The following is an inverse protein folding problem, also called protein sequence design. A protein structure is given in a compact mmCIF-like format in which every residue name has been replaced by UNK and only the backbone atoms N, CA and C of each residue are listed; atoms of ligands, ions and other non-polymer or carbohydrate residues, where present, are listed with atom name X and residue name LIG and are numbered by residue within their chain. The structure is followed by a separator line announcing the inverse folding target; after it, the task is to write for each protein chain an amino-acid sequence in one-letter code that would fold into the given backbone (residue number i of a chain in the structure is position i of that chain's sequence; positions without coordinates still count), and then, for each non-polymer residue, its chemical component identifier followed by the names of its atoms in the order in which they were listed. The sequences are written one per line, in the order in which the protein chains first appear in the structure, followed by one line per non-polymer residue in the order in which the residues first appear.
data_IF_828153375025
#
_entry.id   IF_828153375025
#
_cell.length_a   1.000
_cell.length_b   1.000
_cell.length_c   1.000
_cell.angle_alpha   90.00
_cell.angle_beta   90.00
_cell.angle_gamma   90.00
#
_symmetry.space_group_name_H-M   'P 1'
#
loop_
_entity.id
_entity.type
_entity.pdbx_description
1 polymer ?
#
# COMPACT_ATOMS: atom_id res chain seq x y z
N UNK A 1 6.18 3.35 18.65
CA UNK A 1 6.11 3.82 17.46
C UNK A 1 4.96 3.92 16.96
N UNK A 2 4.60 4.90 15.92
CA UNK A 2 3.23 5.55 15.33
C UNK A 2 3.27 4.46 14.45
N UNK A 3 2.30 3.81 14.67
CA UNK A 3 1.46 3.43 13.72
C UNK A 3 0.71 3.97 12.18
N UNK A 4 1.65 3.83 11.39
CA UNK A 4 1.35 5.02 10.25
C UNK A 4 0.02 4.36 9.31
N UNK A 5 -0.80 5.29 9.52
CA UNK A 5 -1.95 4.31 8.89
C UNK A 5 -2.29 4.24 7.00
N UNK A 6 -1.58 3.19 7.03
CA UNK A 6 -1.90 2.27 5.89
C UNK A 6 -3.10 1.33 5.77
N UNK A 7 -4.26 1.81 5.76
CA UNK A 7 -5.29 1.23 6.00
C UNK A 7 -6.89 2.58 5.22
N UNK A 8 -6.49 2.83 4.32
CA UNK A 8 -7.33 3.97 3.61
C UNK A 8 -8.91 3.23 3.20
N UNK A 9 -9.36 3.12 4.40
CA UNK A 9 -10.88 2.66 4.74
C UNK A 9 -11.25 4.20 4.22
N UNK A 10 -12.73 4.44 3.45
CA UNK A 10 -13.52 5.11 2.97
C UNK A 10 -13.36 5.79 1.83
N UNK A 11 -14.09 5.29 1.01
CA UNK A 11 -14.78 6.02 0.09
C UNK A 11 -15.83 5.09 -0.98
N UNK A 12 -17.17 4.14 -0.66
CA UNK A 12 -17.46 3.76 -1.42
C UNK A 12 -19.00 3.96 -1.84
N UNK A 13 -19.06 5.81 -2.08
CA UNK A 13 -20.06 6.10 -1.84
C UNK A 13 -20.15 7.35 -3.33
N UNK A 14 -19.36 6.89 -4.43
CA UNK A 14 -19.33 7.71 -5.14
C UNK A 14 -19.76 7.48 -6.80
N UNK A 15 -19.59 6.16 -6.83
CA UNK A 15 -20.01 5.64 -8.57
C UNK A 15 -21.07 4.49 -8.58
N UNK A 16 -22.01 4.72 -7.61
CA UNK A 16 -23.31 3.99 -7.62
C UNK A 16 -24.17 4.99 -8.49
N UNK A 17 -24.14 4.84 -9.29
CA UNK A 17 -25.49 5.02 -10.47
C UNK A 17 -25.61 4.60 -11.86
N UNK A 18 -25.29 3.26 -11.99
CA UNK A 18 -25.74 2.80 -13.09
C UNK A 18 -25.80 1.11 -13.57
N UNK A 19 -26.51 0.33 -13.13
CA UNK A 19 -27.08 -0.73 -13.19
C UNK A 19 -26.57 -1.83 -14.18
N UNK A 20 -26.90 -3.28 -14.19
CA UNK A 20 -27.34 -3.80 -13.29
C UNK A 20 -26.53 -5.51 -12.54
N UNK A 21 -27.05 -6.01 -11.58
CA UNK A 21 -26.22 -6.99 -10.67
C UNK A 21 -26.44 -8.11 -11.78
N UNK A 22 -25.18 -8.96 -11.99
CA UNK A 22 -25.15 -10.23 -12.18
C UNK A 22 -24.19 -10.84 -11.05
N UNK A 23 -25.05 -11.80 -10.79
CA UNK A 23 -24.75 -12.84 -9.69
C UNK A 23 -23.38 -13.23 -9.62
N UNK A 24 -23.03 -13.19 -8.47
CA UNK A 24 -21.44 -13.49 -7.93
C UNK A 24 -21.62 -14.31 -6.83
N UNK A 25 -20.75 -15.59 -6.63
CA UNK A 25 -20.92 -16.74 -5.56
C UNK A 25 -20.04 -15.28 -4.77
N UNK A 26 -20.67 -15.95 -3.07
CA UNK A 26 -20.08 -15.24 -1.66
C UNK A 26 -18.76 -14.94 -1.52
N UNK A 27 -19.07 -13.39 -1.02
CA UNK A 27 -18.18 -12.92 -0.91
C UNK A 27 -16.82 -13.30 -0.11
N UNK A 28 -15.88 -14.20 -1.38
CA UNK A 28 -14.09 -14.22 -0.90
C UNK A 28 -13.59 -13.26 -0.10
N UNK A 29 -13.24 -13.01 0.66
CA UNK A 29 -12.17 -11.44 1.69
C UNK A 29 -12.01 -11.11 0.67
N UNK A 30 -11.76 -10.21 0.03
CA UNK A 30 -10.97 -9.64 -1.01
C UNK A 30 -9.22 -9.68 -0.26
N UNK A 31 -8.07 -9.84 -1.03
CA UNK A 31 -6.79 -10.28 -1.11
C UNK A 31 -6.34 -9.50 0.14
N UNK A 32 -6.40 -7.99 0.31
CA UNK A 32 -6.16 -7.32 0.97
C UNK A 32 -6.83 -7.01 2.32
N UNK A 33 -8.24 -8.03 2.37
CA UNK A 33 -8.81 -8.15 4.09
C UNK A 33 -8.00 -9.44 4.56
N UNK A 34 -8.02 -10.36 3.67
CA UNK A 34 -7.19 -11.99 3.86
C UNK A 34 -5.79 -11.53 4.74
N UNK A 35 -4.75 -10.55 4.09
CA UNK A 35 -3.82 -10.17 4.18
C UNK A 35 -3.47 -9.16 5.49
N UNK A 36 -4.26 -8.25 5.70
CA UNK A 36 -4.55 -7.53 7.18
C UNK A 36 -5.01 -8.71 8.05
N UNK A 37 -5.85 -9.17 8.19
CA UNK A 37 -6.20 -10.13 9.39
C UNK A 37 -4.96 -10.98 9.56
N UNK A 38 -3.85 -11.61 9.01
CA UNK A 38 -2.75 -12.12 9.13
C UNK A 38 -1.56 -11.53 9.26
N UNK A 39 -1.52 -10.34 8.91
CA UNK A 39 -0.37 -9.68 9.67
C UNK A 39 0.15 -9.45 10.80
N UNK A 40 -1.41 -8.97 11.71
CA UNK A 40 -0.83 -8.87 13.01
C UNK A 40 -0.75 -10.58 13.91
N UNK A 41 -0.97 -11.88 13.76
CA UNK A 41 -0.97 -12.98 13.58
C UNK A 41 0.32 -13.38 13.10
N UNK A 42 1.19 -12.98 12.17
CA UNK A 42 2.56 -13.23 11.58
C UNK A 42 3.00 -12.03 11.97
N UNK A 43 2.81 -10.61 12.46
CA UNK A 43 3.88 -9.50 13.52
C UNK A 43 4.30 -10.19 14.89
N UNK A 44 3.41 -11.25 15.59
CA UNK A 44 3.45 -11.40 16.66
C UNK A 44 4.63 -12.71 16.45
N UNK A 45 4.44 -13.80 15.22
CA UNK A 45 4.79 -14.96 15.27
C UNK A 45 6.32 -14.47 14.71
N UNK A 46 6.64 -13.37 14.19
CA UNK A 46 8.02 -12.83 14.15
C UNK A 46 8.81 -13.15 15.39
N UNK A 47 8.11 -12.53 16.28
CA UNK A 47 9.02 -12.25 17.38
C UNK A 47 9.25 -13.61 18.43
N UNK A 48 9.04 -14.59 18.07
CA UNK A 48 9.65 -15.61 18.86
C UNK A 48 9.73 -17.04 17.59
N UNK A 49 9.08 -16.89 16.26
CA UNK A 49 9.44 -17.90 15.25
C UNK A 49 9.64 -17.20 14.22
N UNK A 50 10.48 -16.52 14.08
CA UNK A 50 11.06 -15.67 12.84
C UNK A 50 10.80 -16.68 11.29
N UNK A 51 11.54 -17.71 11.49
CA UNK A 51 11.45 -18.51 9.88
C UNK A 51 10.49 -19.30 9.86
N UNK A 52 9.48 -19.32 10.85
CA UNK A 52 7.81 -20.04 10.73
C UNK A 52 6.85 -18.46 10.32
N UNK A 53 7.36 -17.23 11.01
CA UNK A 53 6.88 -16.53 10.00
C UNK A 53 6.76 -15.91 8.78
N UNK A 54 8.27 -16.02 8.45
CA UNK A 54 8.57 -16.14 6.63
C UNK A 54 8.05 -17.19 6.09
N UNK A 55 7.69 -18.44 6.34
CA UNK A 55 7.64 -19.17 5.78
C UNK A 55 5.67 -18.96 4.97
N UNK A 56 5.12 -18.83 6.63
CA UNK A 56 3.91 -18.44 6.27
C UNK A 56 3.32 -17.33 5.74
N UNK A 57 4.51 -16.01 5.67
CA UNK A 57 4.32 -14.83 5.19
C UNK A 57 4.61 -15.29 3.52
N UNK A 58 5.08 -15.89 3.02
CA UNK A 58 5.87 -16.30 1.52
C UNK A 58 4.62 -17.24 1.33
N UNK A 59 3.71 -17.68 1.67
CA UNK A 59 2.65 -18.67 1.32
C UNK A 59 1.40 -17.80 0.86
N UNK A 60 1.44 -16.56 1.52
CA UNK A 60 0.29 -15.84 1.15
C UNK A 60 0.59 -15.19 0.06
N UNK A 61 1.50 -14.74 -1.09
CA UNK A 61 1.56 -14.30 -1.76
C UNK A 61 1.32 -15.22 -3.62
N UNK A 62 0.34 -15.15 -3.80
CA UNK A 62 -0.23 -15.54 -4.86
C UNK A 62 0.40 -16.13 -6.20
N UNK A 63 0.66 -17.21 -6.51
CA UNK A 63 1.37 -18.01 -7.67
C UNK A 63 -0.02 -18.25 -8.46
N UNK A 64 -0.10 -18.24 -9.98
CA UNK A 64 0.74 -16.89 -10.61
C UNK A 64 -0.11 -15.38 -9.90
N UNK A 65 0.54 -14.09 -9.86
CA UNK A 65 0.24 -13.16 -9.75
C UNK A 65 -1.20 -13.03 -10.45
N UNK A 66 -1.69 -12.11 -9.78
CA UNK A 66 -3.55 -11.93 -10.40
C UNK A 66 -3.11 -10.60 -11.77
N UNK A 67 -3.82 -10.90 -13.21
CA UNK A 67 -3.59 -9.94 -13.80
C UNK A 67 -4.14 -8.30 -13.58
N UNK A 68 -3.72 -7.37 -13.94
CA UNK A 68 -4.21 -5.82 -13.99
C UNK A 68 -5.30 -5.63 -14.75
N UNK A 69 -6.52 -5.76 -14.37
CA UNK A 69 -7.84 -5.19 -15.07
C UNK A 69 -7.47 -3.47 -15.41
N UNK A 70 -8.05 -3.05 -16.10
CA UNK A 70 -7.72 -1.67 -16.84
C UNK A 70 -9.15 -1.44 -17.83
N UNK A 71 -10.23 -2.35 -17.40
CA UNK A 71 -11.13 -2.16 -18.49
C UNK A 71 -11.95 -0.68 -17.91
N UNK A 72 -12.19 -0.68 -16.71
CA UNK A 72 -13.08 0.93 -16.33
C UNK A 72 -11.96 1.08 -15.29
N UNK A 73 -12.96 2.12 -14.35
CA UNK A 73 -12.32 2.84 -13.23
C UNK A 73 -12.00 2.01 -11.54
N UNK A 74 -13.77 0.94 -11.74
CA UNK A 74 -13.90 0.42 -10.48
C UNK A 74 -12.70 -0.87 -10.71
N UNK A 75 -12.63 -1.72 -11.54
CA UNK A 75 -11.51 -2.87 -12.04
C UNK A 75 -10.15 -2.20 -11.55
N UNK A 76 -10.07 -1.02 -12.33
CA UNK A 76 -8.48 -0.67 -12.12
C UNK A 76 -8.08 -0.46 -10.82
N UNK A 77 -9.63 0.55 -9.51
CA UNK A 77 -8.87 0.57 -8.78
C UNK A 77 -8.76 -0.44 -7.70
N UNK A 78 -9.51 -2.07 -7.64
CA UNK A 78 -9.75 -2.99 -7.21
C UNK A 78 -8.18 -4.10 -7.88
N UNK A 79 -7.89 -3.69 -9.02
CA UNK A 79 -6.77 -4.28 -9.47
C UNK A 79 -5.37 -3.38 -8.67
N UNK A 80 -5.39 -2.48 -8.56
CA UNK A 80 -4.55 -1.71 -7.95
C UNK A 80 -4.36 -2.13 -6.43
N UNK A 81 -5.41 -2.04 -5.88
CA UNK A 81 -5.37 -2.72 -4.07
C UNK A 81 -4.92 -3.92 -4.10
N UNK A 82 -5.39 -4.90 -5.41
CA UNK A 82 -4.89 -6.11 -5.18
C UNK A 82 -3.02 -5.98 -5.45
N UNK A 83 -3.02 -5.64 -6.40
CA UNK A 83 -1.36 -5.22 -6.35
C UNK A 83 -0.49 -4.69 -5.22
N UNK A 84 -0.60 -3.88 -4.65
CA UNK A 84 -0.18 -3.01 -3.22
C UNK A 84 -0.19 -4.12 -1.86
N UNK A 85 -1.52 -4.87 -2.11
CA UNK A 85 -1.46 -6.06 -0.55
C UNK A 85 -0.60 -7.23 -1.10
N UNK A 86 -0.26 -7.54 -2.45
CA UNK A 86 0.64 -8.14 -2.46
C UNK A 86 2.05 -7.68 -2.08
N UNK A 87 2.31 -6.18 -2.69
CA UNK A 87 3.57 -5.62 -1.82
C UNK A 87 3.81 -5.83 -0.78
N UNK A 88 2.79 -5.71 -0.25
CA UNK A 88 2.70 -5.33 1.47
C UNK A 88 3.58 -6.38 2.06
N UNK A 89 2.53 -7.91 1.44
CA UNK A 89 3.21 -9.16 1.65
C UNK A 89 4.37 -9.49 1.47
N UNK A 90 5.13 -9.04 0.45
CA UNK A 90 6.04 -9.25 -0.08
C UNK A 90 7.60 -8.55 0.78
N UNK A 91 6.87 -7.07 1.24
CA UNK A 91 7.21 -6.01 2.25
C UNK A 91 7.77 -6.92 3.41
N UNK A 92 6.39 -7.61 4.16
CA UNK A 92 6.54 -8.40 5.40
C UNK A 92 7.34 -9.57 5.27
N UNK A 93 7.30 -10.21 4.53
CA UNK A 93 7.98 -11.30 4.04
C UNK A 93 9.73 -11.25 4.13
N UNK A 94 10.29 -9.84 3.60
CA UNK A 94 11.67 -9.68 3.56
C UNK A 94 12.08 -9.20 5.26
N UNK A 95 10.72 -8.43 5.52
CA UNK A 95 11.50 -7.67 7.03
C UNK A 95 11.46 -9.16 7.93
N UNK A 96 10.46 -9.87 7.58
CA UNK A 96 10.78 -11.04 8.09
C UNK A 96 12.17 -12.57 7.84
N UNK A 97 12.56 -12.59 6.71
CA UNK A 97 13.76 -12.97 6.49
C UNK A 97 15.03 -12.17 6.62
N UNK A 98 14.66 -10.75 6.71
CA UNK A 98 15.71 -10.36 7.66
C UNK A 98 15.91 -10.60 9.18
N UNK A 99 14.85 -10.95 9.70
CA UNK A 99 15.17 -11.38 11.31
C UNK A 99 15.18 -12.63 11.27
N UNK A 100 15.15 -13.55 9.97
CA UNK A 100 15.90 -14.81 9.74
C UNK A 100 18.00 -14.85 10.01
N UNK A 101 18.02 -13.49 9.70
CA UNK A 101 19.65 -13.18 9.26
C UNK A 101 19.99 -13.30 7.68
N UNK A 102 18.43 -14.03 6.85
CA UNK A 102 18.67 -14.06 5.66
C UNK A 102 18.35 -12.66 4.49
N UNK A 103 19.11 -12.09 5.31
CA UNK A 103 19.87 -10.77 3.99
C UNK A 103 19.47 -10.76 2.88
N UNK A 104 20.09 -11.47 2.02
CA UNK A 104 19.68 -11.54 0.54
C UNK A 104 18.77 -12.04 -0.20
N UNK A 105 17.70 -12.69 0.57
CA UNK A 105 16.50 -13.00 0.52
C UNK A 105 15.92 -11.68 0.60
N UNK A 106 15.83 -11.60 2.10
CA UNK A 106 15.23 -9.72 2.25
C UNK A 106 15.47 -8.57 1.20
N UNK A 107 16.56 -8.61 0.92
CA UNK A 107 16.96 -7.93 -0.14
C UNK A 107 16.08 -8.15 -1.66
N UNK A 108 16.08 -9.39 -1.90
CA UNK A 108 15.16 -9.58 -2.92
C UNK A 108 13.69 -9.88 -3.05
N UNK A 109 13.49 -9.68 -2.16
CA UNK A 109 11.91 -9.50 -1.96
C UNK A 109 11.22 -8.09 -1.43
N UNK A 110 12.17 -7.90 -0.95
CA UNK A 110 11.89 -5.88 -1.33
C UNK A 110 12.21 -5.25 -2.74
N UNK A 111 13.24 -5.71 -3.10
CA UNK A 111 13.15 -5.44 -4.87
C UNK A 111 12.19 -5.67 -5.28
N UNK A 112 11.94 -6.72 -5.24
CA UNK A 112 10.61 -7.56 -6.18
C UNK A 112 9.31 -6.82 -5.53
N UNK A 113 9.16 -5.95 -4.53
CA UNK A 113 8.13 -5.60 -4.18
C UNK A 113 8.26 -4.13 -4.82
N UNK A 114 9.50 -3.64 -4.43
CA UNK A 114 9.44 -2.46 -5.18
C UNK A 114 9.04 -2.07 -6.69
N UNK A 115 9.75 -3.39 -7.36
CA UNK A 115 9.27 -3.81 -8.88
C UNK A 115 8.05 -3.80 -9.07
N UNK A 116 7.17 -4.52 -8.37
CA UNK A 116 5.80 -4.81 -8.71
C UNK A 116 4.74 -3.50 -8.30
N UNK A 117 4.74 -2.76 -7.30
CA UNK A 117 4.94 -1.57 -7.25
C UNK A 117 4.84 -0.35 -8.29
N UNK A 118 6.05 -0.42 -9.18
CA UNK A 118 6.82 0.56 -10.10
C UNK A 118 5.58 -0.04 -11.58
N UNK A 119 5.60 -1.34 -11.38
CA UNK A 119 5.12 -1.95 -12.60
C UNK A 119 3.02 -1.99 -12.45
N UNK A 120 2.85 -1.50 -11.59
CA UNK A 120 1.16 -1.14 -11.16
C UNK A 120 0.97 0.42 -11.58
N UNK A 121 2.02 0.93 -11.98
CA UNK A 121 1.51 2.58 -12.09
C UNK A 121 1.14 3.15 -13.59
N UNK A 122 1.71 2.49 -14.74
CA UNK A 122 1.46 2.52 -15.89
C UNK A 122 0.50 2.12 -16.37
N UNK A 123 -0.61 0.80 -15.51
CA UNK A 123 -1.76 0.19 -16.10
C UNK A 123 -2.87 1.18 -14.99
N UNK A 124 -2.19 1.84 -14.05
CA UNK A 124 -3.27 2.48 -13.21
C UNK A 124 -3.42 4.15 -13.96
N UNK A 125 -2.46 4.57 -14.48
CA UNK A 125 -2.76 6.03 -15.45
C UNK A 125 -3.04 5.31 -16.57
N UNK A 126 -3.22 4.52 -17.23
CA UNK A 126 -4.11 3.64 -18.48
C UNK A 126 -5.84 3.45 -17.98
N UNK A 127 -5.94 3.06 -17.06
CA UNK A 127 -6.70 2.51 -16.52
C UNK A 127 -8.29 3.49 -16.03
N UNK A 128 -7.58 5.10 -15.21
CA UNK A 128 -8.46 6.13 -15.03
C UNK A 128 -8.74 6.97 -15.98
N UNK A 129 -7.25 6.85 -16.87
CA UNK A 129 -7.11 7.92 -18.02
C UNK A 129 -8.86 8.40 -18.65
N UNK A 130 -10.07 7.57 -19.25
CA UNK A 130 -10.80 7.26 -20.06
C UNK A 130 -11.92 8.32 -18.49
N UNK A 131 -12.32 8.15 -17.74
CA UNK A 131 -12.79 8.83 -16.70
C UNK A 131 -12.43 9.94 -16.38
N UNK A 132 -10.77 10.58 -16.02
CA UNK A 132 -10.47 11.66 -16.64
C UNK A 132 -10.43 12.66 -16.97
N UNK A 133 -10.79 11.94 -18.41
CA UNK A 133 -11.33 12.79 -19.67
C UNK A 133 -12.91 13.17 -19.51
N UNK A 134 -13.37 12.08 -19.20
CA UNK A 134 -14.64 12.61 -19.20
C UNK A 134 -15.28 13.45 -18.25
N UNK A 135 -14.61 13.48 -17.11
CA UNK A 135 -14.76 14.50 -16.02
C UNK A 135 -14.27 16.25 -16.40
N UNK A 136 -13.46 16.16 -17.47
CA UNK A 136 -12.38 16.79 -18.00
C UNK A 136 -13.20 18.15 -18.63
N UNK A 137 -13.67 17.17 -20.15
CA UNK A 137 -14.89 17.43 -20.83
C UNK A 137 -16.05 17.91 -19.80
N UNK A 138 -16.69 17.04 -19.26
CA UNK A 138 -18.05 17.55 -18.55
C UNK A 138 -17.94 18.93 -17.79
N UNK A 139 -16.40 19.05 -17.49
CA UNK A 139 -16.53 20.86 -16.81
C UNK A 139 -16.38 21.71 -18.22
N UNK A 140 -15.48 21.43 -19.04
CA UNK A 140 -16.12 22.34 -20.12
C UNK A 140 -16.81 22.62 -20.71
N UNK A 141 -17.61 21.08 -20.86
CA UNK A 141 -18.75 21.84 -21.60
C UNK A 141 -19.84 22.43 -19.95
N UNK A 142 -20.10 21.98 -19.29
CA UNK A 142 -20.67 22.64 -17.81
C UNK A 142 -20.58 24.29 -17.94
N UNK A 143 -19.23 24.73 -17.98
CA UNK A 143 -18.64 26.35 -18.33
C UNK A 143 -19.50 26.92 -19.36
N UNK A 144 -19.49 26.53 -20.23
CA UNK A 144 -20.16 27.19 -22.00
C UNK A 144 -21.67 26.78 -21.79
N UNK A 145 -22.28 26.11 -21.05
CA UNK A 145 -23.96 26.12 -21.06
C UNK A 145 -24.02 26.55 -19.86
N UNK A 146 -23.42 27.22 -18.72
CA UNK A 146 -23.56 27.97 -17.83
C UNK A 146 -23.77 29.44 -18.35
N UNK A 147 -22.74 29.44 -19.22
CA UNK A 147 -22.47 30.67 -19.63
C UNK A 147 -23.78 31.19 -20.71
N UNK A 148 -24.40 30.24 -21.35
CA UNK A 148 -25.44 30.51 -22.50
C UNK A 148 -26.32 30.34 -21.74
N UNK A 149 -27.00 29.60 -20.59
CA UNK A 149 -28.75 29.58 -19.91
C UNK A 149 -28.55 30.49 -18.54
N UNK A 150 -27.34 30.91 -18.12
CA UNK A 150 -27.54 32.13 -17.02
C UNK A 150 -28.35 33.49 -17.46
N UNK A 151 -27.52 33.99 -18.70
CA UNK A 151 -27.97 35.18 -18.77
C UNK A 151 -29.57 35.23 -19.27
N UNK A 152 -30.54 33.60 -20.14
CA UNK A 152 -31.63 33.63 -20.29
C UNK A 152 -32.48 33.50 -18.93
N UNK A 153 -31.97 33.17 -18.05
CA UNK A 153 -32.95 32.55 -16.75
C UNK A 153 -32.46 34.26 -16.33
N UNK A 154 -32.29 34.83 -16.58
CA UNK A 154 -32.15 36.17 -15.75
C UNK A 154 -32.87 37.08 -16.60
N UNK A 155 -32.59 37.30 -18.28
CA UNK A 155 -33.70 37.65 -19.11
C UNK A 155 -35.21 37.41 -18.66
N UNK A 156 -35.58 36.12 -18.33
CA UNK A 156 -37.03 34.88 -17.95
C UNK A 156 -37.25 36.18 -16.78
N UNK A 157 -36.26 36.14 -15.92
CA UNK A 157 -36.88 36.58 -14.24
C UNK A 157 -37.10 38.28 -15.03
N UNK A 158 -36.47 38.65 -15.94
CA UNK A 158 -36.60 39.98 -15.71
C UNK A 158 -37.62 40.30 -17.05
N UNK A 159 -38.77 38.91 -17.45
CA UNK A 159 -40.03 39.48 -18.09
C UNK A 159 -40.46 40.02 -17.66
N UNK A 160 -41.30 41.34 -17.93
CA UNK A 160 -42.72 42.03 -17.30
C UNK A 160 -43.80 41.08 -16.89
N UNK A 161 -44.36 40.80 -18.26
CA UNK A 161 -45.19 39.78 -18.15
C UNK A 161 -45.52 38.66 -17.16
N UNK A 162 -43.87 37.92 -16.87
CA UNK A 162 -44.30 36.61 -15.97
C UNK A 162 -43.95 37.44 -14.78
N UNK A 163 -43.53 38.72 -14.51
CA UNK A 163 -43.67 39.24 -12.74
C UNK A 163 -44.96 39.85 -13.07
N UNK A 164 -45.69 40.65 -13.51
CA UNK A 164 -47.24 40.74 -13.45
C UNK A 164 -47.82 39.56 -13.03
N UNK A 165 -48.02 38.34 -13.84
CA UNK A 165 -48.56 37.48 -13.74
C UNK A 165 -48.37 36.65 -12.42
N UNK A 166 -47.34 36.71 -11.71
CA UNK A 166 -46.75 35.97 -10.84
C UNK A 166 -46.89 37.13 -9.44
N UNK A 167 -47.34 38.16 -9.71
CA UNK A 167 -47.63 38.90 -8.47
C UNK A 167 -48.97 39.45 -8.27
N UNK A 168 -50.24 38.64 -9.69
CA UNK A 168 -51.84 38.33 -9.15
C UNK A 168 -51.88 38.08 -7.99
N UNK A 169 -52.80 38.11 -6.92
CA UNK A 169 -53.40 37.43 -6.18
C UNK A 169 -54.46 36.03 -6.75
N UNK A 170 -55.24 36.78 -7.57
CA UNK A 170 -56.52 36.00 -8.38
C UNK A 170 -56.00 36.01 -9.94
N UNK A 171 -55.98 34.69 -10.29
CA UNK A 171 -55.49 34.97 -12.17
C UNK A 171 -56.81 34.25 -12.58
N UNK A 172 -57.40 34.83 -13.77
CA UNK A 172 -58.32 34.07 -14.96
C UNK A 172 -57.55 32.23 -15.04
N UNK A 173 -58.24 31.78 -15.76
CA UNK A 173 -57.51 30.32 -15.79
C UNK A 173 -56.78 30.07 -17.17
N UNK A 174 -56.88 31.53 -18.07
CA UNK A 174 -56.26 31.26 -19.82
C UNK A 174 -54.05 32.22 -18.54
N UNK A 175 -54.56 32.90 -17.86
CA UNK A 175 -53.50 33.75 -17.12
C UNK A 175 -53.15 32.25 -16.13
N UNK A 176 -53.84 31.82 -15.66
CA UNK A 176 -53.07 30.80 -14.74
C UNK A 176 -52.14 29.28 -15.99
N UNK A 177 -52.72 28.75 -17.11
CA UNK A 177 -52.76 28.28 -18.08
C UNK A 177 -51.08 28.70 -18.89
N UNK A 178 -50.99 30.33 -18.77
CA UNK A 178 -49.91 31.29 -19.48
C UNK A 178 -48.66 31.15 -18.46
N UNK A 179 -48.99 31.29 -17.08
CA UNK A 179 -47.90 31.00 -16.00
C UNK A 179 -47.50 29.94 -15.74
N UNK A 180 -48.60 28.74 -15.79
CA UNK A 180 -47.72 27.26 -15.72
C UNK A 180 -46.97 27.18 -17.07
N UNK A 181 -46.72 27.63 -17.93
CA UNK A 181 -46.31 27.87 -19.10
C UNK A 181 -44.35 28.04 -19.27
N UNK A 182 -44.80 29.62 -18.45
CA UNK A 182 -44.22 30.52 -18.34
C UNK A 182 -42.77 29.27 -17.12
N UNK A 183 -43.39 28.90 -15.72
CA UNK A 183 -42.85 28.19 -14.83
C UNK A 183 -42.05 26.30 -15.36
N UNK A 184 -42.78 26.24 -16.03
CA UNK A 184 -42.45 24.85 -17.14
C UNK A 184 -40.86 25.50 -17.83
N UNK A 185 -41.17 26.33 -18.76
CA UNK A 185 -39.78 26.82 -19.31
C UNK A 185 -39.19 27.11 -18.24
N UNK A 186 -38.91 28.05 -17.47
CA UNK A 186 -38.01 28.35 -16.37
C UNK A 186 -37.58 27.23 -15.87
N UNK A 187 -38.05 26.40 -15.60
CA UNK A 187 -37.98 24.63 -15.31
C UNK A 187 -36.87 24.02 -15.74
N UNK A 188 -36.62 24.23 -17.01
CA UNK A 188 -36.22 23.63 -18.52
C UNK A 188 -35.14 24.15 -18.31
N UNK A 189 -34.60 25.52 -17.73
CA UNK A 189 -33.89 26.09 -17.70
C UNK A 189 -32.77 25.46 -16.73
N UNK A 190 -33.70 25.53 -15.02
CA UNK A 190 -33.13 25.41 -14.06
C UNK A 190 -32.48 24.37 -14.17
N UNK A 191 -33.33 22.98 -14.24
CA UNK A 191 -33.16 21.89 -14.16
C UNK A 191 -31.25 21.19 -14.61
N UNK A 192 -31.21 21.89 -16.31
CA UNK A 192 -29.90 21.41 -16.50
C UNK A 192 -28.85 22.52 -15.83
N UNK A 193 -29.17 23.88 -15.54
CA UNK A 193 -28.39 24.56 -15.19
C UNK A 193 -27.44 24.05 -13.78
N UNK A 194 -28.52 23.19 -12.91
CA UNK A 194 -27.92 22.80 -11.03
C UNK A 194 -27.06 21.50 -11.87
N UNK A 195 -26.93 21.10 -12.34
CA UNK A 195 -26.26 19.66 -13.24
C UNK A 195 -24.90 20.28 -13.32
N UNK A 196 -24.51 21.17 -14.35
CA UNK A 196 -23.35 22.20 -14.89
C UNK A 196 -22.95 22.50 -13.44
N UNK A 197 -23.80 22.86 -12.67
CA UNK A 197 -23.21 23.71 -11.32
C UNK A 197 -22.84 23.02 -10.61
N UNK A 198 -23.56 21.60 -10.53
CA UNK A 198 -22.84 20.64 -9.36
C UNK A 198 -21.72 19.67 -10.31
N UNK A 199 -21.71 19.24 -11.49
CA UNK A 199 -20.52 18.94 -12.61
C UNK A 199 -19.32 19.91 -11.86
N UNK A 200 -19.02 21.29 -11.98
CA UNK A 200 -17.86 21.89 -11.63
C UNK A 200 -17.23 21.85 -10.09
N UNK A 201 -18.29 21.70 -9.11
CA UNK A 201 -18.46 21.90 -7.92
C UNK A 201 -17.51 20.28 -7.53
N UNK A 202 -17.88 19.18 -8.37
CA UNK A 202 -17.81 17.86 -7.82
C UNK A 202 -16.15 17.52 -8.48
N UNK A 203 -16.06 18.11 -9.78
CA UNK A 203 -14.78 17.27 -10.39
C UNK A 203 -13.46 17.53 -9.78
N UNK A 204 -13.20 18.26 -9.01
CA UNK A 204 -11.98 18.68 -7.88
C UNK A 204 -11.83 17.63 -6.91
N UNK A 205 -12.84 17.11 -6.65
CA UNK A 205 -12.71 15.77 -5.72
C UNK A 205 -12.43 14.33 -6.57
N UNK A 206 -13.31 14.40 -7.58
CA UNK A 206 -13.39 13.37 -8.85
C UNK A 206 -12.01 12.75 -8.88
N UNK A 207 -11.23 14.32 -9.66
CA UNK A 207 -10.01 14.04 -10.22
C UNK A 207 -8.73 14.12 -8.92
N UNK A 208 -9.43 14.72 -8.23
CA UNK A 208 -8.10 14.01 -6.76
C UNK A 208 -7.96 12.78 -6.72
N UNK A 209 -9.01 12.21 -6.89
CA UNK A 209 -9.16 10.38 -6.68
C UNK A 209 -8.24 9.89 -7.59
N UNK A 210 -8.29 10.31 -8.99
CA UNK A 210 -7.45 9.85 -10.07
C UNK A 210 -6.07 9.53 -9.62
N UNK A 211 -5.90 11.02 -9.15
CA UNK A 211 -4.41 11.69 -9.06
C UNK A 211 -3.64 10.50 -7.57
N UNK A 212 -4.64 10.24 -6.61
CA UNK A 212 -4.34 9.77 -5.18
C UNK A 212 -3.74 8.56 -5.94
N UNK A 213 -4.83 7.47 -7.21
CA UNK A 213 -4.82 6.13 -7.46
C UNK A 213 -3.31 5.78 -8.18
N UNK A 214 -2.93 7.12 -9.04
CA UNK A 214 -1.99 7.33 -9.65
C UNK A 214 -0.39 7.78 -8.38
N UNK A 215 -0.85 7.90 -6.89
CA UNK A 215 0.57 7.99 -6.52
C UNK A 215 0.70 6.77 -5.07
N UNK A 216 -0.45 6.14 -5.51
CA UNK A 216 -0.77 5.26 -4.53
C UNK A 216 0.67 4.04 -4.34
N UNK A 217 1.17 3.90 -5.49
CA UNK A 217 2.54 3.09 -5.44
C UNK A 217 3.71 3.30 -4.43
N UNK A 218 3.68 5.00 -5.04
CA UNK A 218 4.92 5.76 -4.62
C UNK A 218 5.54 5.56 -2.98
N UNK A 219 4.66 5.58 -2.24
CA UNK A 219 5.34 5.64 -1.02
C UNK A 219 6.08 4.25 -0.49
N UNK A 220 5.10 3.27 -1.38
CA UNK A 220 5.88 1.66 -0.95
C UNK A 220 6.95 1.68 -1.73
N UNK A 221 7.19 2.11 -3.14
CA UNK A 221 8.56 1.93 -4.06
C UNK A 221 9.36 2.94 -3.02
N UNK A 222 9.08 3.58 -2.56
CA UNK A 222 10.75 4.65 -1.81
C UNK A 222 11.01 3.85 -0.13
N UNK A 223 9.55 2.73 0.53
CA UNK A 223 9.81 2.21 2.02
C UNK A 223 10.78 0.84 0.97
N UNK A 224 10.47 0.11 0.37
CA UNK A 224 10.84 -0.72 -0.27
C UNK A 224 12.65 -0.98 -1.08
N UNK A 225 12.40 0.50 -1.95
CA UNK A 225 13.85 0.72 -1.94
C UNK A 225 15.33 1.63 -1.25
N UNK A 226 14.31 1.89 -0.43
CA UNK A 226 14.91 2.40 1.00
C UNK A 226 15.66 1.01 2.05
N UNK A 227 14.57 0.45 1.73
CA UNK A 227 15.10 -1.51 2.64
C UNK A 227 16.11 -2.10 1.55
N UNK A 228 16.16 -2.03 0.56
CA UNK A 228 16.73 -2.87 0.02
C UNK A 228 18.21 -2.14 -0.47
N UNK A 229 18.30 -0.92 0.00
CA UNK A 229 19.91 -0.27 0.40
C UNK A 229 19.97 -0.51 1.30
N UNK A 230 19.69 -0.62 2.68
CA UNK A 230 19.77 -1.11 3.77
C UNK A 230 20.41 -2.58 3.43
N UNK A 231 19.64 -3.51 3.37
CA UNK A 231 19.97 -4.67 2.77
C UNK A 231 21.63 -4.90 2.45
N UNK A 232 22.03 -3.74 1.17
CA UNK A 232 22.60 -4.24 0.40
C UNK A 232 23.64 -3.29 1.13
N UNK A 233 24.05 -2.66 2.09
CA UNK A 233 25.14 -1.96 2.66
C UNK A 233 25.38 -3.17 3.92
N UNK A 234 24.50 -4.03 4.53
CA UNK A 234 24.92 -4.73 5.21
C UNK A 234 25.62 -6.18 5.13
N UNK A 235 25.50 -6.47 3.41
CA UNK A 235 25.25 -7.91 2.84
C UNK A 235 26.99 -7.43 2.47
N UNK A 236 27.56 -6.18 2.09
CA UNK A 236 28.32 -5.87 1.48
C UNK A 236 29.74 -5.57 2.72
N UNK A 237 29.01 -5.08 4.19
CA UNK A 237 30.13 -5.07 5.09
C UNK A 237 30.47 -6.30 5.92
N UNK A 238 29.24 -7.35 5.83
CA UNK A 238 29.89 -8.53 6.45
C UNK A 238 30.34 -9.05 5.08
N UNK A 239 30.30 -9.50 3.75
CA UNK A 239 31.37 -9.33 2.89
C UNK A 239 32.80 -9.19 2.85
N UNK A 240 33.09 -8.22 3.03
CA UNK A 240 34.20 -7.63 3.65
C UNK A 240 34.95 -7.93 4.65
N UNK A 241 34.11 -8.34 5.41
CA UNK A 241 34.50 -8.60 7.02
C UNK A 241 34.82 -9.73 6.71
N UNK A 242 34.21 -10.69 6.31
CA UNK A 242 34.64 -12.35 6.10
C UNK A 242 35.35 -12.39 5.34
N UNK A 243 35.74 -11.65 4.24
CA UNK A 243 37.05 -11.87 3.56
C UNK A 243 38.21 -11.64 4.15
N UNK A 244 38.72 -9.97 5.51
CA UNK A 244 39.18 -9.96 6.05
C UNK A 244 39.86 -11.20 6.70
N UNK A 245 38.95 -11.96 7.17
CA UNK A 245 38.85 -13.37 8.43
C UNK A 245 39.30 -14.37 7.33
N UNK A 246 39.19 -14.31 6.52
CA UNK A 246 39.59 -15.39 5.52
C UNK A 246 40.88 -15.06 5.31
N UNK A 247 41.51 -13.94 5.21
CA UNK A 247 43.32 -13.34 5.07
C UNK A 247 43.84 -13.42 6.26
N UNK A 248 42.98 -13.10 7.30
CA UNK A 248 43.60 -13.62 8.88
C UNK A 248 43.42 -15.16 9.02
N UNK A 249 42.93 -16.02 8.92
CA UNK A 249 42.76 -17.03 8.65
C UNK A 249 43.99 -17.82 8.44
N UNK A 250 44.85 -17.33 7.27
CA UNK A 250 46.12 -17.97 6.72
C UNK A 250 46.93 -17.96 7.55
N UNK A 251 47.05 -17.25 8.68
CA UNK A 251 47.85 -16.53 9.78
C UNK A 251 47.72 -17.93 10.50
N UNK A 252 49.57 -19.05 10.68
CA UNK A 252 49.58 -20.25 11.61
C UNK A 252 49.24 -19.49 12.86
N UNK A 253 48.62 -19.09 13.61
CA UNK A 253 48.41 -18.61 15.04
C UNK A 253 47.26 -19.16 15.43
N UNK A 254 45.95 -18.60 14.01
CA UNK A 254 44.78 -18.95 14.06
C UNK A 254 44.39 -20.93 13.86
N UNK A 255 45.03 -20.68 12.85
CA UNK A 255 44.69 -21.99 12.32
C UNK A 255 45.76 -23.30 12.71
N UNK A 256 46.45 -23.45 13.57
CA UNK A 256 47.47 -24.20 14.86
C UNK A 256 46.39 -24.20 16.20
N UNK A 257 45.41 -23.49 16.47
CA UNK A 257 44.31 -24.26 17.83
C UNK A 257 43.23 -24.71 17.13
N UNK A 258 43.32 -25.06 16.19
CA UNK A 258 42.00 -26.02 15.45
C UNK A 258 40.65 -25.33 15.13
N UNK A 259 40.81 -23.98 15.81
CA UNK A 259 39.35 -23.57 15.13
C UNK A 259 39.17 -23.13 13.79
N UNK A 260 37.66 -23.52 13.85
CA UNK A 260 37.74 -23.37 12.10
C UNK A 260 37.28 -22.19 12.38
N UNK A 261 38.16 -21.26 11.17
CA UNK A 261 37.95 -19.90 11.13
C UNK A 261 36.40 -19.52 11.29
N UNK A 262 35.33 -19.42 10.69
CA UNK A 262 34.13 -19.12 10.88
C UNK A 262 33.93 -19.08 12.13
N UNK A 263 34.28 -20.69 12.64
CA UNK A 263 33.51 -20.84 13.93
C UNK A 263 33.98 -19.41 14.89
N UNK A 264 35.18 -19.35 15.13
CA UNK A 264 36.04 -18.32 15.85
C UNK A 264 35.80 -17.12 15.80
N UNK A 265 35.19 -16.58 14.28
CA UNK A 265 34.75 -15.42 14.27
C UNK A 265 33.14 -14.95 14.73
N UNK A 266 32.38 -16.26 14.71
CA UNK A 266 31.09 -16.06 15.33
C UNK A 266 31.47 -15.88 16.71
N UNK A 267 32.34 -16.58 17.66
CA UNK A 267 32.38 -16.55 18.53
C UNK A 267 33.15 -15.18 19.25
N UNK A 268 34.05 -14.57 18.57
CA UNK A 268 34.42 -13.20 18.88
C UNK A 268 33.54 -12.10 18.87
N UNK A 269 32.58 -12.55 17.81
CA UNK A 269 31.10 -11.49 17.47
C UNK A 269 30.12 -11.38 18.83
N UNK A 270 29.96 -12.74 19.05
CA UNK A 270 28.67 -13.20 20.03
C UNK A 270 29.38 -12.04 21.54
N UNK A 271 31.08 -12.42 21.78
CA UNK A 271 31.47 -11.91 22.70
C UNK A 271 31.45 -10.46 22.63
N UNK A 272 31.62 -9.80 21.71
CA UNK A 272 31.58 -8.31 21.47
C UNK A 272 30.57 -7.76 21.52
N UNK A 273 29.26 -8.18 21.18
CA UNK A 273 27.86 -7.99 21.28
C UNK A 273 27.58 -7.78 22.97
N UNK A 274 27.60 -9.07 23.34
CA UNK A 274 27.83 -9.03 25.01
C UNK A 274 28.47 -7.62 25.87
N UNK A 275 29.68 -7.86 25.44
CA UNK A 275 30.27 -6.91 26.07
C UNK A 275 29.57 -5.43 26.02
N UNK A 276 29.38 -5.09 24.27
CA UNK A 276 28.80 -3.52 24.20
C UNK A 276 27.60 -3.54 24.69
N UNK A 277 26.94 -4.61 25.39
CA UNK A 277 25.44 -4.46 25.81
C UNK A 277 24.25 -4.28 24.82
N UNK A 278 24.39 -5.30 23.62
CA UNK A 278 24.02 -4.94 22.31
C UNK A 278 22.08 -5.25 23.13
N UNK A 279 21.41 -4.58 22.60
CA UNK A 279 19.72 -4.88 22.80
C UNK A 279 19.16 -6.34 22.39
N UNK A 280 18.55 -6.65 23.21
CA UNK A 280 17.49 -8.29 22.55
C UNK A 280 17.42 -8.41 20.97
N UNK A 281 16.96 -7.46 21.13
CA UNK A 281 16.24 -7.33 19.49
C UNK A 281 17.53 -7.46 18.33
N UNK A 282 18.10 -6.54 18.37
CA UNK A 282 19.15 -6.57 17.59
C UNK A 282 20.61 -8.05 17.83
N UNK A 283 20.29 -8.41 19.42
CA UNK A 283 21.39 -9.05 19.43
C UNK A 283 21.05 -10.51 18.58
N UNK A 284 19.59 -11.20 18.79
CA UNK A 284 18.80 -12.09 17.91
C UNK A 284 19.08 -11.78 16.62
N UNK A 285 18.91 -11.04 16.18
CA UNK A 285 18.94 -10.84 14.66
C UNK A 285 20.27 -11.36 14.47
N UNK A 286 21.33 -10.66 14.74
CA UNK A 286 22.67 -11.33 14.74
C UNK A 286 23.28 -12.71 14.77
N UNK A 287 22.60 -13.20 16.12
CA UNK A 287 22.90 -14.35 16.08
C UNK A 287 21.92 -15.63 15.04
N UNK A 288 20.95 -15.07 14.81
CA UNK A 288 20.31 -15.49 13.63
C UNK A 288 21.15 -15.36 12.48
N UNK A 289 21.57 -14.33 11.62
CA UNK A 289 22.79 -14.10 10.88
C UNK A 289 23.71 -14.83 10.47
N UNK A 290 24.46 -15.68 12.29
CA UNK A 290 25.64 -16.02 12.19
C UNK A 290 25.17 -17.78 12.24
N UNK A 291 23.57 -18.06 12.27
CA UNK A 291 22.97 -19.64 11.86
C UNK A 291 22.97 -19.88 10.21
N UNK A 292 22.90 -18.53 9.48
CA UNK A 292 22.77 -18.51 7.92
C UNK A 292 24.36 -18.82 7.52
N UNK A 293 25.02 -18.50 8.53
CA UNK A 293 26.89 -18.81 7.90
C UNK A 293 27.14 -19.76 8.73
N UNK A 294 26.48 -20.35 9.58
CA UNK A 294 27.03 -21.66 9.84
C UNK A 294 26.14 -22.24 10.47
N UNK A 295 25.22 -23.24 10.14
CA UNK A 295 23.72 -23.31 9.94
C UNK A 295 23.96 -24.25 11.42
N UNK A 296 24.92 -25.42 11.42
CA UNK A 296 25.56 -26.45 12.61
C UNK A 296 26.20 -25.41 14.20
N UNK A 297 25.76 -24.12 13.91
CA UNK A 297 26.64 -23.61 15.30
C UNK A 297 25.91 -23.74 16.80
N UNK A 298 26.39 -24.79 17.75
CA UNK A 298 25.78 -25.21 18.73
C UNK A 298 25.78 -24.47 19.52
N UNK A 299 26.90 -23.43 19.81
CA UNK A 299 27.07 -21.89 20.72
C UNK A 299 25.44 -20.57 20.09
N UNK A 300 25.63 -20.69 19.24
CA UNK A 300 24.35 -19.51 18.55
C UNK A 300 23.33 -20.48 18.81
N UNK A 301 22.95 -21.16 18.61
CA UNK A 301 21.37 -21.79 18.81
C UNK A 301 21.41 -22.06 20.38
N UNK A 302 21.97 -22.38 20.92
CA UNK A 302 22.28 -22.37 22.62
C UNK A 302 21.40 -20.98 22.79
N UNK A 303 22.20 -19.81 22.52
CA UNK A 303 22.06 -18.37 23.02
C UNK A 303 21.09 -17.73 22.34
N UNK A 304 20.62 -18.49 21.28
CA UNK A 304 19.20 -17.76 21.21
C UNK A 304 17.67 -18.69 21.41
N UNK A 305 17.90 -19.73 22.11
CA UNK A 305 17.04 -20.60 22.72
C UNK A 305 17.22 -19.99 24.28
N UNK A 306 18.32 -19.46 25.00
CA UNK A 306 18.39 -18.36 26.55
C UNK A 306 17.47 -17.37 25.64
N UNK A 307 17.40 -16.68 24.56
CA UNK A 307 17.45 -15.14 24.45
C UNK A 307 15.69 -15.33 24.19
N UNK A 308 15.33 -16.41 23.73
CA UNK A 308 14.00 -16.70 23.95
C UNK A 308 13.13 -17.44 24.68
N UNK A 309 13.74 -17.85 25.80
CA UNK A 309 13.84 -18.02 27.10
C UNK A 309 13.28 -19.63 26.53
N UNK A 310 13.55 -20.35 26.09
CA UNK A 310 12.93 -21.82 25.58
C UNK A 310 14.37 -22.82 26.68
N UNK A 311 15.03 -22.12 27.03
CA UNK A 311 15.63 -22.62 28.13
C UNK A 311 16.23 -21.73 29.43
N UNK A 312 16.49 -22.63 30.51
CA UNK A 312 16.76 -22.20 31.74
C UNK A 312 18.26 -21.68 31.96
N UNK A 313 18.98 -20.69 32.74
CA UNK A 313 20.59 -20.91 32.93
C UNK A 313 20.26 -21.98 33.71
N UNK A 314 21.53 -22.92 33.29
CA UNK A 314 22.32 -23.98 33.62
C UNK A 314 23.05 -23.48 34.89
N UNK A 315 22.59 -23.48 36.07
CA UNK A 315 23.73 -23.07 36.86
C UNK A 315 24.51 -23.43 37.15
N UNK A 316 25.37 -22.66 36.51
CA UNK A 316 27.29 -23.04 36.81
C UNK A 316 27.63 -23.08 37.99
N UNK A 317 28.10 -24.29 38.05
CA UNK A 317 28.43 -24.81 39.61
C UNK A 317 30.25 -23.72 39.69
N UNK A 318 29.69 -22.94 40.47
CA UNK A 318 31.10 -22.01 41.32
C UNK A 318 31.96 -22.83 41.61
#
# INVERSE_FOLDING_TARGET
MQRSHILLCMTSALVAQAIPQASTPAPTLSLAKRIDAETVRLDNLKLTNPAQALTEALALIPDPLPTFDKSNIQATRQSLMDQLAIVQVKFMAGTYARECGKWEQASSLFKEAAELATAAKAPTKEGVAPSRKQWEDAVAEAKIKIAEVEPKLVAFDNNPKFKELGAKAERTMDENIEYEKFMAQKADLIQPLQVWKNNIALAPKALAVFDDLEKGPDAYIEACNNNVQKMQKVIVAEKAELNRFDEDAKNPIINSKRLKPLAFYISQKIRQMSEQKTDRPTWLLNLNRYLVLDPGNKEVLKKIDWALGNTAPSKSKS
#
